data_IF_969318873619
#
_entry.id   IF_969318873619
#
_cell.length_a   1.000
_cell.length_b   1.000
_cell.length_c   1.000
_cell.angle_alpha   90.00
_cell.angle_beta   90.00
_cell.angle_gamma   90.00
#
_symmetry.space_group_name_H-M   'P 1'
#
loop_
_entity.id
_entity.type
_entity.pdbx_description
1 polymer ?
#
# COMPACT_ATOMS: atom_id res chain seq x y z
N UNK A 1 -12.39 -17.36 6.62
CA UNK A 1 -13.44 -17.04 7.39
C UNK A 1 -13.23 -15.63 7.51
N UNK A 2 -13.97 -14.76 8.21
CA UNK A 2 -13.73 -13.68 8.52
C UNK A 2 -13.46 -13.52 9.99
N UNK A 3 -12.29 -12.39 10.42
CA UNK A 3 -12.01 -12.25 11.93
C UNK A 3 -12.80 -11.19 12.76
N UNK A 4 -12.80 -10.12 11.67
CA UNK A 4 -13.43 -9.06 12.50
C UNK A 4 -14.01 -8.19 11.10
N UNK A 5 -15.60 -7.30 12.01
CA UNK A 5 -16.15 -6.61 10.79
C UNK A 5 -16.23 -5.08 12.29
N UNK A 6 -16.28 -3.82 11.76
CA UNK A 6 -16.60 -2.74 12.32
C UNK A 6 -16.82 -1.61 11.21
N UNK A 7 -17.38 -0.53 12.10
CA UNK A 7 -17.54 0.82 11.52
C UNK A 7 -15.69 1.13 11.44
N UNK A 8 -15.73 2.24 10.24
CA UNK A 8 -14.19 2.98 10.16
C UNK A 8 -14.26 4.33 10.53
N UNK A 9 -13.13 4.96 10.21
CA UNK A 9 -12.93 6.64 10.88
C UNK A 9 -13.97 7.42 9.67
N UNK A 10 -13.98 6.75 8.59
CA UNK A 10 -14.80 8.21 8.15
C UNK A 10 -16.39 8.21 8.17
N UNK A 11 -17.20 9.36 7.94
CA UNK A 11 -18.29 9.23 7.49
C UNK A 11 -18.89 8.32 6.38
N UNK A 12 -20.16 8.74 6.09
CA UNK A 12 -20.97 8.48 4.95
C UNK A 12 -20.87 6.68 4.95
N UNK A 13 -20.70 5.86 5.68
CA UNK A 13 -20.26 4.63 5.69
C UNK A 13 -19.38 4.06 5.67
N UNK A 14 -18.63 4.54 5.88
CA UNK A 14 -16.73 3.41 5.88
C UNK A 14 -17.14 2.33 6.61
N UNK A 15 -16.52 1.36 6.54
CA UNK A 15 -16.61 -0.22 7.16
C UNK A 15 -15.22 -0.83 6.81
N UNK A 16 -14.82 -1.64 7.54
CA UNK A 16 -13.74 -2.96 7.52
C UNK A 16 -14.21 -4.39 7.85
N UNK A 17 -14.10 -5.33 7.12
CA UNK A 17 -13.95 -6.51 6.97
C UNK A 17 -12.92 -6.94 7.20
N UNK A 18 -12.54 -8.04 8.18
CA UNK A 18 -11.02 -8.60 8.01
C UNK A 18 -11.49 -10.04 8.30
N UNK A 19 -10.40 -10.49 6.93
CA UNK A 19 -10.73 -12.04 6.36
C UNK A 19 -9.04 -12.68 7.24
N UNK A 20 -8.95 -13.56 7.29
CA UNK A 20 -7.78 -14.75 7.49
C UNK A 20 -7.36 -14.62 6.53
N UNK A 21 -5.86 -14.36 6.49
CA UNK A 21 -4.77 -14.77 5.60
C UNK A 21 -4.89 -15.79 4.90
N UNK A 22 -4.53 -16.04 3.91
CA UNK A 22 -3.61 -17.49 3.30
C UNK A 22 -2.40 -17.22 2.32
N UNK A 23 -1.96 -18.58 1.52
CA UNK A 23 -1.04 -18.19 0.73
C UNK A 23 -1.53 -16.98 -0.24
N UNK A 24 -0.15 -16.37 -0.99
CA UNK A 24 -0.32 -15.13 -2.19
C UNK A 24 -1.46 -15.48 -2.97
N UNK A 25 -2.00 -16.17 -3.40
CA UNK A 25 -2.79 -16.23 -4.67
C UNK A 25 -4.27 -16.52 -4.29
N UNK A 26 -4.55 -17.63 -3.06
CA UNK A 26 -5.66 -17.40 -2.78
C UNK A 26 -5.94 -16.17 -1.83
N UNK A 27 -5.19 -15.21 -1.42
CA UNK A 27 -5.16 -14.32 -0.69
C UNK A 27 -6.08 -13.09 -1.50
N UNK A 28 -5.05 -13.10 -3.20
CA UNK A 28 -5.47 -12.15 -4.09
C UNK A 28 -7.10 -12.60 -4.60
N UNK A 29 -7.64 -14.23 -5.02
CA UNK A 29 -9.13 -14.55 -5.11
C UNK A 29 -9.28 -13.96 -3.67
N UNK A 30 -9.75 -13.93 -2.36
CA UNK A 30 -10.07 -13.51 -1.58
C UNK A 30 -10.47 -12.06 -1.95
N UNK A 31 -9.81 -11.32 -2.45
CA UNK A 31 -10.10 -9.56 -2.35
C UNK A 31 -10.48 -9.55 -3.35
N UNK A 32 -10.52 -10.40 -4.36
CA UNK A 32 -12.38 -10.09 -5.36
C UNK A 32 -13.36 -10.93 -4.95
N UNK A 33 -12.83 -12.04 -4.48
CA UNK A 33 -14.38 -12.38 -4.06
C UNK A 33 -15.01 -11.29 -2.69
N UNK A 34 -14.42 -10.85 -2.16
CA UNK A 34 -14.44 -9.79 -1.13
C UNK A 34 -15.43 -8.92 -1.43
N UNK A 35 -14.91 -7.98 -2.64
CA UNK A 35 -15.28 -7.09 -3.66
C UNK A 35 -16.46 -7.09 -4.37
N UNK A 36 -16.76 -8.43 -4.50
CA UNK A 36 -17.86 -8.88 -5.80
C UNK A 36 -19.22 -9.20 -4.28
N UNK A 37 -19.14 -9.99 -3.03
CA UNK A 37 -19.55 -10.08 -2.03
C UNK A 37 -20.39 -9.00 -1.63
N UNK A 38 -19.28 -8.02 -0.94
CA UNK A 38 -19.71 -6.70 -0.67
C UNK A 38 -20.56 -5.65 -1.56
N UNK A 39 -19.98 -5.73 -2.91
CA UNK A 39 -20.80 -4.74 -3.74
C UNK A 39 -22.55 -5.64 -3.83
N UNK A 40 -22.63 -6.85 -4.22
CA UNK A 40 -23.94 -7.23 -4.41
C UNK A 40 -24.43 -7.63 -3.30
N UNK A 41 -24.36 -7.74 -1.98
CA UNK A 41 -24.67 -7.70 -0.95
C UNK A 41 -25.27 -5.86 -0.59
N UNK A 42 -24.81 -5.03 -0.30
CA UNK A 42 -24.74 -3.81 -0.52
C UNK A 42 -26.22 -3.14 -1.77
N UNK A 43 -25.88 -4.07 -2.76
CA UNK A 43 -27.05 -3.73 -3.72
C UNK A 43 -28.21 -4.37 -3.43
N UNK A 44 -28.40 -5.60 -3.05
CA UNK A 44 -29.33 -6.15 -2.21
C UNK A 44 -30.16 -5.86 -1.15
N UNK A 45 -29.70 -4.57 -0.85
CA UNK A 45 -29.83 -3.98 0.50
C UNK A 45 -30.19 -2.56 -0.03
N UNK A 46 -30.76 -1.90 -1.66
CA UNK A 46 -30.64 -1.02 -1.80
C UNK A 46 -29.92 0.12 -1.80
N UNK A 47 -28.16 -0.12 -1.79
CA UNK A 47 -27.56 0.40 -1.83
C UNK A 47 -26.34 0.43 -2.51
N UNK A 48 -25.39 1.23 -2.44
CA UNK A 48 -23.91 1.35 -3.50
C UNK A 48 -22.64 1.03 -2.59
N UNK A 49 -22.20 0.27 -2.93
CA UNK A 49 -20.50 0.31 -2.26
C UNK A 49 -19.24 0.62 -3.17
N UNK A 50 -18.02 1.22 -2.63
CA UNK A 50 -17.12 1.90 -3.48
C UNK A 50 -16.06 1.29 -2.77
N UNK A 51 -14.88 0.83 -3.79
CA UNK A 51 -13.77 0.69 -3.14
C UNK A 51 -12.52 1.62 -3.27
N UNK A 52 -13.13 2.91 -3.95
CA UNK A 52 -12.15 3.91 -4.20
C UNK A 52 -11.60 4.82 -3.34
N UNK A 53 -10.13 4.81 -3.67
CA UNK A 53 -9.25 4.97 -2.15
C UNK A 53 -9.69 6.55 -1.64
N UNK A 54 -10.20 7.23 -2.23
CA UNK A 54 -10.86 8.56 -1.81
C UNK A 54 -12.37 9.45 -1.51
N UNK A 55 -12.91 8.52 -1.53
CA UNK A 55 -14.50 8.96 -2.54
C UNK A 55 -15.00 10.44 -1.67
N UNK A 56 -14.14 11.13 0.06
CA UNK A 56 -14.96 11.80 0.55
C UNK A 56 -13.98 12.60 0.46
N UNK A 57 -13.73 14.29 0.31
CA UNK A 57 -12.92 14.91 0.69
C UNK A 57 -12.66 15.42 1.82
N UNK A 58 -11.16 15.60 2.42
CA UNK A 58 -11.84 15.98 4.23
C UNK A 58 -11.70 15.22 5.27
N UNK A 59 -11.91 13.64 4.78
CA UNK A 59 -11.89 12.55 5.57
C UNK A 59 -11.47 11.33 5.40
N UNK A 60 -11.56 10.31 6.42
CA UNK A 60 -10.93 9.21 5.86
C UNK A 60 -10.83 8.49 4.51
N UNK A 61 -9.88 8.39 4.24
CA UNK A 61 -9.80 7.36 2.77
C UNK A 61 -9.63 5.86 3.10
N UNK A 62 -9.82 4.79 2.50
CA UNK A 62 -9.69 3.22 2.05
C UNK A 62 -8.37 2.69 2.00
N UNK A 63 -8.25 2.05 2.67
CA UNK A 63 -6.67 1.50 2.35
C UNK A 63 -6.65 -0.05 1.90
N UNK A 64 -6.11 -0.71 1.90
CA UNK A 64 -5.42 -1.98 1.54
C UNK A 64 -4.35 -2.55 2.40
N UNK A 65 -4.36 -2.78 3.55
CA UNK A 65 -2.99 -2.78 4.21
C UNK A 65 -2.70 -4.47 4.12
N UNK A 66 -1.56 -4.61 3.91
CA UNK A 66 -0.87 -5.80 3.25
C UNK A 66 -0.23 -6.48 4.12
N UNK A 67 -0.86 -7.24 4.81
CA UNK A 67 -0.33 -8.27 6.13
C UNK A 67 0.88 -9.09 5.21
N UNK A 68 2.15 -8.94 5.62
CA UNK A 68 3.01 -10.42 4.97
C UNK A 68 3.71 -11.03 6.19
N UNK A 69 3.77 -12.10 5.71
CA UNK A 69 4.73 -13.41 6.56
C UNK A 69 5.38 -14.33 5.72
N UNK A 70 6.57 -14.54 5.65
CA UNK A 70 7.39 -15.63 5.08
C UNK A 70 7.06 -17.04 6.02
N UNK A 71 6.89 -18.06 5.31
CA UNK A 71 7.30 -19.67 6.13
C UNK A 71 7.74 -20.16 4.81
N UNK A 72 8.43 -21.42 6.19
CA UNK A 72 9.08 -22.84 5.05
C UNK A 72 8.88 -23.59 5.90
N UNK A 73 8.64 -24.54 5.41
CA UNK A 73 8.09 -26.19 6.12
C UNK A 73 7.41 -26.19 7.26
N UNK A 74 6.26 -24.75 7.68
CA UNK A 74 5.45 -24.83 8.60
C UNK A 74 6.26 -24.00 9.76
N UNK A 75 7.30 -23.21 9.16
CA UNK A 75 7.80 -22.70 10.53
C UNK A 75 8.00 -21.25 9.85
N UNK A 76 7.55 -19.73 10.91
CA UNK A 76 7.30 -18.79 10.09
C UNK A 76 9.17 -18.43 10.41
N UNK A 77 9.19 -17.67 9.35
CA UNK A 77 10.66 -16.67 9.59
C UNK A 77 11.12 -15.45 9.73
N UNK A 78 9.53 -14.55 10.03
CA UNK A 78 9.82 -13.23 10.43
C UNK A 78 10.07 -13.01 12.16
N UNK A 79 9.82 -13.89 12.36
CA UNK A 79 10.13 -13.71 14.09
C UNK A 79 11.82 -14.10 14.14
N UNK A 80 11.98 -12.93 15.26
CA UNK A 80 13.49 -13.45 15.45
C UNK A 80 13.81 -12.57 16.74
N UNK A 81 15.05 -11.75 16.84
CA UNK A 81 15.78 -11.39 18.22
C UNK A 81 15.74 -9.67 17.81
N UNK A 82 15.10 -9.24 16.68
CA UNK A 82 15.42 -7.89 16.14
C UNK A 82 14.61 -6.78 16.43
N UNK A 83 14.53 -5.43 16.05
CA UNK A 83 13.36 -4.50 16.55
C UNK A 83 12.07 -5.25 16.30
N UNK A 84 11.02 -5.13 17.43
CA UNK A 84 9.57 -5.54 17.38
C UNK A 84 9.36 -7.47 17.77
N UNK A 85 10.95 -7.84 17.56
CA UNK A 85 10.49 -9.47 17.72
C UNK A 85 10.75 -9.71 16.93
N UNK A 86 11.09 -9.26 15.21
CA UNK A 86 11.51 -9.61 14.04
C UNK A 86 12.69 -10.59 13.67
N UNK A 87 13.13 -10.87 12.71
CA UNK A 87 14.43 -11.87 11.99
C UNK A 87 15.22 -10.99 11.50
N UNK A 88 16.21 -10.69 11.11
CA UNK A 88 16.75 -9.91 10.39
C UNK A 88 16.54 -10.44 9.16
N UNK A 89 16.24 -11.24 8.52
CA UNK A 89 14.98 -11.90 7.24
C UNK A 89 14.40 -10.55 7.19
N UNK A 90 13.30 -10.42 7.88
CA UNK A 90 12.26 -9.62 7.99
C UNK A 90 12.81 -8.27 7.65
N UNK A 91 13.68 -7.53 8.46
CA UNK A 91 14.14 -6.71 8.57
C UNK A 91 15.24 -6.34 7.26
N UNK A 92 15.96 -6.84 6.54
CA UNK A 92 15.98 -6.97 4.98
C UNK A 92 14.59 -7.17 3.89
N UNK A 93 13.63 -7.56 4.40
CA UNK A 93 12.57 -7.29 3.56
C UNK A 93 12.09 -6.06 3.80
N UNK A 94 11.73 -5.71 4.86
CA UNK A 94 11.14 -4.43 4.66
C UNK A 94 12.16 -3.60 4.15
N UNK A 95 13.33 -3.72 4.32
CA UNK A 95 14.39 -2.72 3.53
C UNK A 95 14.26 -2.85 2.02
N UNK A 96 13.98 -3.69 1.11
CA UNK A 96 13.60 -4.29 0.21
C UNK A 96 11.93 -3.22 -0.12
N UNK A 97 11.33 -3.40 0.67
CA UNK A 97 9.64 -2.94 -0.12
C UNK A 97 10.37 -1.25 0.41
N UNK A 98 11.02 -0.75 1.43
CA UNK A 98 11.29 0.60 1.02
C UNK A 98 12.06 1.17 0.61
N UNK A 99 12.86 0.89 0.43
CA UNK A 99 13.66 1.29 -1.49
C UNK A 99 12.97 0.75 -2.97
N UNK A 100 12.19 -0.10 -2.78
CA UNK A 100 11.26 -0.06 -4.17
C UNK A 100 9.94 0.73 -4.02
N UNK A 101 9.48 1.40 -2.69
CA UNK A 101 8.18 1.88 -2.48
C UNK A 101 7.80 2.67 -3.29
N UNK A 102 8.42 3.61 -4.20
CA UNK A 102 8.00 4.15 -5.20
C UNK A 102 7.34 3.84 -6.93
N UNK A 103 8.49 2.81 -6.40
CA UNK A 103 7.58 1.85 -7.97
C UNK A 103 6.24 0.97 -7.37
N UNK A 104 6.38 0.41 -6.44
CA UNK A 104 5.67 -0.71 -5.92
C UNK A 104 3.82 -0.13 -5.84
N UNK A 105 4.20 1.00 -5.58
CA UNK A 105 2.80 2.25 -5.49
C UNK A 105 2.03 2.25 -7.20
N UNK A 106 3.16 2.26 -8.07
CA UNK A 106 2.09 2.12 -9.43
C UNK A 106 1.80 0.63 -9.40
N UNK A 107 1.92 -0.42 -9.27
CA UNK A 107 0.70 -1.23 -8.90
C UNK A 107 0.05 -1.82 -7.70
N UNK A 108 0.21 -1.09 -6.45
CA UNK A 108 -0.33 -0.88 -5.46
C UNK A 108 -1.17 0.00 -4.81
N UNK A 109 -1.18 1.35 -5.72
CA UNK A 109 -1.99 2.39 -5.60
C UNK A 109 -2.17 3.25 -6.93
N UNK A 110 -2.80 2.55 -7.75
CA UNK A 110 -2.52 2.56 -9.42
C UNK A 110 -3.46 3.85 -9.88
N UNK A 111 -4.21 4.61 -8.88
CA UNK A 111 -4.87 4.92 -9.90
C UNK A 111 -4.79 7.03 -9.56
N UNK A 112 -5.56 8.05 -10.19
CA UNK A 112 -5.20 9.11 -9.67
C UNK A 112 -6.09 9.77 -8.40
N UNK A 113 -7.01 8.79 -8.29
CA UNK A 113 -7.74 8.83 -6.93
C UNK A 113 -6.85 8.80 -5.77
N UNK A 114 -5.78 7.21 -6.11
CA UNK A 114 -5.09 7.05 -5.06
C UNK A 114 -4.46 8.15 -3.87
N UNK A 115 -3.87 8.66 -4.92
CA UNK A 115 -3.03 9.76 -4.54
C UNK A 115 -3.60 11.22 -4.30
N UNK A 116 -5.07 10.84 -3.59
CA UNK A 116 -5.79 12.28 -3.21
C UNK A 116 -6.10 11.19 -1.27
N UNK A 117 -5.68 9.92 -1.21
CA UNK A 117 -5.72 9.50 -0.15
C UNK A 117 -4.49 9.88 0.89
N UNK A 118 -3.01 9.35 -0.28
CA UNK A 118 -2.11 9.43 0.17
C UNK A 118 -1.44 11.04 -0.01
N UNK A 119 -1.73 11.26 0.98
CA UNK A 119 -1.39 12.87 1.61
C UNK A 119 -1.54 12.74 2.81
N UNK A 120 -0.70 14.08 3.53
CA UNK A 120 -0.77 13.66 4.99
C UNK A 120 -1.85 13.98 5.59
N UNK A 121 -2.01 13.86 6.84
CA UNK A 121 -3.31 13.98 7.80
C UNK A 121 -4.42 13.23 7.93
N UNK A 122 -4.48 11.81 7.07
CA UNK A 122 -5.58 10.97 7.21
C UNK A 122 -5.58 9.46 7.26
N UNK A 123 -4.46 9.39 8.11
CA UNK A 123 -3.50 8.56 8.54
C UNK A 123 -3.23 7.32 7.16
N UNK A 124 -3.26 8.41 6.23
CA UNK A 124 -2.53 7.90 4.71
C UNK A 124 -1.05 7.67 4.62
N UNK A 125 -0.04 6.55 4.75
CA UNK A 125 1.41 6.43 5.12
C UNK A 125 2.18 7.32 3.73
N UNK A 126 2.71 8.55 4.24
CA UNK A 126 3.09 8.79 2.89
C UNK A 126 5.23 9.11 3.21
N UNK A 127 5.47 8.45 4.40
CA UNK A 127 6.19 8.21 4.66
C UNK A 127 7.02 7.12 4.27
N UNK A 128 8.29 6.83 3.76
CA UNK A 128 8.65 5.29 3.66
C UNK A 128 9.79 4.93 4.88
N UNK A 129 8.96 4.61 6.39
CA UNK A 129 9.88 3.97 7.29
C UNK A 129 8.68 3.15 7.79
N UNK A 130 9.47 2.67 8.69
CA UNK A 130 9.04 1.13 9.62
C UNK A 130 8.89 1.32 11.20
N UNK A 131 7.55 0.97 11.57
CA UNK A 131 7.48 1.27 13.48
C UNK A 131 6.89 0.15 13.65
N UNK A 132 7.02 -0.21 15.36
CA UNK A 132 5.90 -0.89 15.69
C UNK A 132 4.92 -0.34 16.27
N UNK A 133 4.99 1.02 16.61
CA UNK A 133 3.82 2.18 17.00
C UNK A 133 3.08 3.22 16.19
N UNK A 134 3.85 3.75 15.05
CA UNK A 134 3.37 4.85 14.62
C UNK A 134 2.48 4.33 13.71
N UNK A 135 1.18 4.92 13.13
CA UNK A 135 0.51 5.06 12.23
C UNK A 135 1.03 5.78 10.98
N UNK A 136 1.74 6.30 11.17
CA UNK A 136 2.03 6.72 9.57
C UNK A 136 3.19 6.53 8.74
N UNK A 137 3.75 5.09 9.07
CA UNK A 137 4.42 4.91 8.69
C UNK A 137 4.59 3.83 7.28
N UNK A 138 5.23 3.64 6.39
CA UNK A 138 4.48 3.00 5.19
C UNK A 138 4.73 1.45 5.79
N UNK A 139 5.44 1.17 6.73
CA UNK A 139 5.91 -0.69 7.75
C UNK A 139 5.51 -0.20 8.73
N UNK A 140 3.84 -1.19 9.19
CA UNK A 140 3.74 -0.68 10.53
C UNK A 140 4.33 -2.21 11.14
N UNK A 141 4.78 -2.94 12.44
CA UNK A 141 5.11 -3.97 12.37
C UNK A 141 3.64 -4.39 13.99
N UNK A 142 2.85 -4.99 14.00
CA UNK A 142 1.94 -5.37 14.59
C UNK A 142 2.47 -6.14 15.73
N UNK A 143 2.19 -5.57 17.11
CA UNK A 143 2.71 -6.20 18.49
C UNK A 143 1.33 -6.63 18.94
N UNK A 144 0.54 -6.97 19.12
CA UNK A 144 -0.76 -8.10 19.46
C UNK A 144 -0.61 -8.91 20.22
N UNK A 145 0.42 -9.82 19.84
CA UNK A 145 0.73 -11.33 20.15
C UNK A 145 2.07 -11.57 20.30
N UNK A 146 2.88 -12.14 21.36
CA UNK A 146 4.14 -12.84 21.32
C UNK A 146 4.17 -13.52 20.58
N UNK A 147 3.42 -14.78 19.97
CA UNK A 147 3.42 -15.81 19.32
C UNK A 147 4.68 -15.22 18.24
N UNK A 148 5.40 -16.53 17.87
CA UNK A 148 6.44 -16.62 16.70
C UNK A 148 5.39 -16.31 15.22
N UNK A 149 4.05 -17.26 15.24
CA UNK A 149 3.24 -17.20 14.56
C UNK A 149 2.39 -16.39 13.80
N UNK A 150 2.07 -15.46 14.76
CA UNK A 150 1.60 -13.92 14.10
C UNK A 150 2.25 -13.32 14.18
N UNK A 151 3.84 -13.00 13.85
CA UNK A 151 4.87 -12.31 13.64
C UNK A 151 4.65 -11.79 11.87
N UNK A 152 4.87 -10.49 11.86
CA UNK A 152 4.68 -10.35 10.34
C UNK A 152 4.58 -8.56 10.54
N UNK A 153 4.72 -8.06 9.25
CA UNK A 153 4.88 -6.77 8.64
C UNK A 153 3.26 -6.37 8.32
N UNK A 154 3.22 -4.99 8.36
CA UNK A 154 1.59 -4.46 7.52
C UNK A 154 2.37 -3.13 6.60
N UNK A 155 2.44 -3.93 4.73
CA UNK A 155 2.62 -2.34 4.28
C UNK A 155 1.18 -1.99 3.68
N UNK A 156 1.36 -0.71 4.17
CA UNK A 156 -0.21 0.16 4.36
C UNK A 156 -0.51 0.99 3.22
N UNK A 157 0.62 1.46 2.55
CA UNK A 157 0.35 2.32 1.08
C UNK A 157 -0.92 1.71 0.28
N UNK A 158 -0.77 0.49 0.23
CA UNK A 158 -1.60 -0.43 -1.05
C UNK A 158 -3.34 0.25 -0.83
N UNK A 159 -4.30 0.63 -1.70
CA UNK A 159 -5.37 0.44 -1.59
C UNK A 159 -6.49 -0.31 -2.58
N UNK A 160 -7.63 -0.45 -2.21
CA UNK A 160 -8.39 -1.28 -2.75
C UNK A 160 -8.39 -1.37 -4.42
N UNK A 161 -7.69 0.49 -5.05
CA UNK A 161 -7.98 0.01 -6.66
C UNK A 161 -7.86 -0.92 -6.97
N UNK A 162 -5.99 -1.34 -6.71
CA UNK A 162 -5.34 -1.88 -6.99
C UNK A 162 -5.79 -3.82 -7.66
N UNK A 163 -5.15 -4.40 -8.32
CA UNK A 163 -5.19 -5.48 -9.14
C UNK A 163 -4.48 -6.23 -8.06
N UNK A 164 -4.84 -6.76 -7.24
CA UNK A 164 -4.23 -7.80 -5.70
C UNK A 164 -2.80 -8.48 -6.48
N UNK A 165 -3.66 -9.55 -7.35
CA UNK A 165 -2.74 -10.43 -8.04
C UNK A 165 -0.81 -9.49 -8.67
N UNK A 166 -1.23 -8.65 -8.76
CA UNK A 166 -0.15 -7.64 -9.49
C UNK A 166 0.80 -7.26 -8.36
N UNK A 167 0.02 -6.71 -7.32
CA UNK A 167 0.47 -5.76 -6.29
C UNK A 167 0.96 -7.19 -5.22
N UNK A 168 0.10 -8.10 -5.16
CA UNK A 168 1.03 -9.15 -4.26
C UNK A 168 2.60 -9.75 -4.72
N UNK A 169 2.50 -10.44 -5.93
CA UNK A 169 3.58 -10.63 -6.68
C UNK A 169 4.33 -9.63 -6.57
N UNK A 170 4.77 -7.94 -7.03
CA UNK A 170 5.18 -7.06 -7.12
C UNK A 170 5.99 -6.83 -5.36
N UNK A 171 5.15 -6.67 -4.22
CA UNK A 171 5.53 -6.48 -2.84
C UNK A 171 6.65 -7.80 -2.71
N UNK A 172 6.34 -9.09 -2.96
CA UNK A 172 7.16 -10.24 -2.53
C UNK A 172 7.90 -10.11 -3.26
N UNK A 173 8.14 -9.85 -4.30
CA UNK A 173 9.60 -9.32 -5.12
C UNK A 173 10.65 -8.56 -4.99
N UNK A 174 10.02 -7.26 -4.44
CA UNK A 174 10.67 -5.92 -3.50
C UNK A 174 11.01 -7.18 -2.29
N UNK A 175 9.97 -7.37 -1.60
CA UNK A 175 10.80 -7.89 -0.34
C UNK A 175 12.06 -9.22 -0.78
N UNK A 176 11.80 -10.21 -1.80
CA UNK A 176 12.76 -10.96 -1.85
C UNK A 176 14.08 -10.05 -2.23
N UNK A 177 14.01 -8.76 -2.67
CA UNK A 177 14.92 -8.13 -3.47
C UNK A 177 15.77 -7.62 -1.90
N UNK A 178 15.48 -7.02 -1.21
CA UNK A 178 15.68 -6.49 -0.87
C UNK A 178 16.43 -7.56 0.80
N UNK A 179 15.77 -9.09 1.00
CA UNK A 179 16.60 -10.79 1.42
C UNK A 179 18.00 -10.00 0.80
N UNK A 180 18.11 -10.71 -0.63
CA UNK A 180 18.85 -11.12 -1.32
C UNK A 180 20.07 -10.26 -1.73
N UNK A 181 19.68 -8.98 -1.10
CA UNK A 181 20.76 -7.77 -1.57
C UNK A 181 21.19 -7.20 -0.18
N UNK A 182 20.50 -7.46 1.10
CA UNK A 182 20.71 -7.47 2.34
C UNK A 182 20.51 -5.62 2.70
N UNK A 183 18.99 -5.29 1.89
CA UNK A 183 19.23 -3.97 1.98
C UNK A 183 18.63 -3.56 3.04
N UNK A 184 19.07 -2.68 3.75
CA UNK A 184 18.89 -1.68 5.39
C UNK A 184 18.27 -1.30 5.37
N UNK A 185 16.62 -0.80 5.83
CA UNK A 185 15.79 -0.02 5.93
C UNK A 185 15.96 1.06 6.98
N UNK A 186 17.14 0.60 7.14
CA UNK A 186 17.35 2.31 8.41
C UNK A 186 16.92 1.77 9.59
N UNK A 187 17.23 2.76 10.83
CA UNK A 187 16.60 3.30 11.76
C UNK A 187 15.14 2.98 11.97
N UNK A 188 13.97 2.37 13.15
CA UNK A 188 12.64 2.71 12.91
C UNK A 188 12.26 3.91 13.60
N UNK A 189 11.30 4.21 12.97
CA UNK A 189 10.96 6.06 13.44
C UNK A 189 9.50 5.99 14.12
N UNK A 190 9.71 5.87 15.54
CA UNK A 190 8.83 5.61 16.23
C UNK A 190 8.54 6.84 16.90
N UNK A 191 8.75 8.12 16.89
CA UNK A 191 8.52 9.20 16.70
C UNK A 191 6.67 9.17 16.56
N UNK A 192 6.02 10.15 16.86
CA UNK A 192 4.86 10.64 15.92
C UNK A 192 5.60 11.18 14.87
N UNK A 193 5.23 11.29 13.52
CA UNK A 193 5.66 12.31 12.63
C UNK A 193 4.99 13.43 12.38
N UNK A 194 3.87 14.10 13.33
CA UNK A 194 3.07 14.89 13.05
C UNK A 194 3.86 15.96 13.91
N UNK A 195 4.68 15.19 14.89
CA UNK A 195 5.10 16.01 15.97
C UNK A 195 6.64 16.33 15.64
N UNK A 196 7.00 15.86 14.69
CA UNK A 196 8.34 15.85 13.85
C UNK A 196 8.43 17.49 13.53
N UNK A 197 9.41 18.44 13.62
CA UNK A 197 9.40 19.13 12.87
C UNK A 197 9.94 19.39 11.47
N UNK A 198 9.27 20.45 10.68
CA UNK A 198 9.64 20.51 9.39
C UNK A 198 10.96 19.98 8.64
N UNK A 199 11.68 20.29 9.60
CA UNK A 199 13.25 20.01 8.57
C UNK A 199 13.42 18.33 9.51
N UNK A 200 12.97 17.98 10.17
CA UNK A 200 13.31 16.31 10.41
C UNK A 200 12.32 15.74 9.51
N UNK A 201 11.56 16.46 9.10
CA UNK A 201 10.39 15.25 7.68
C UNK A 201 11.26 15.10 6.95
N UNK A 202 11.27 16.90 6.24
CA UNK A 202 11.95 16.71 4.92
C UNK A 202 13.74 15.54 4.46
N UNK A 203 13.91 15.18 5.82
CA UNK A 203 15.26 14.40 5.65
C UNK A 203 14.42 12.55 5.81
N UNK A 204 12.93 12.45 6.11
CA UNK A 204 12.49 11.43 5.61
C UNK A 204 11.78 10.44 4.14
N UNK A 205 12.57 10.02 3.52
CA UNK A 205 11.91 9.86 2.09
C UNK A 205 10.67 9.62 2.03
N UNK A 206 9.93 9.86 0.82
CA UNK A 206 8.36 9.84 1.00
C UNK A 206 7.91 9.07 -0.24
N UNK A 207 6.38 8.56 -0.64
CA UNK A 207 6.52 8.43 -1.56
C UNK A 207 5.86 9.06 -2.75
N UNK A 208 6.05 8.62 -4.18
CA UNK A 208 5.75 9.90 -4.77
C UNK A 208 4.16 10.56 -4.77
N UNK A 209 4.03 11.87 -5.43
CA UNK A 209 2.67 12.77 -5.00
C UNK A 209 1.48 12.33 -5.67
N UNK A 210 2.21 11.74 -7.09
CA UNK A 210 1.36 11.43 -8.10
C UNK A 210 1.38 10.04 -8.77
N UNK A 211 0.71 9.73 -9.71
CA UNK A 211 0.56 8.41 -9.97
C UNK A 211 1.64 8.44 -11.45
N UNK A 212 1.63 9.71 -12.14
CA UNK A 212 2.69 9.80 -13.00
C UNK A 212 4.17 9.69 -12.50
N UNK A 213 4.44 10.49 -11.44
CA UNK A 213 5.67 10.01 -10.56
C UNK A 213 5.71 8.60 -10.21
N UNK A 214 4.77 8.06 -10.03
CA UNK A 214 5.19 6.33 -9.51
C UNK A 214 5.18 5.44 -11.12
N UNK A 215 4.48 6.10 -12.13
CA UNK A 215 4.92 5.28 -13.29
C UNK A 215 6.61 5.48 -13.69
N UNK A 216 7.06 6.81 -13.44
CA UNK A 216 8.28 6.78 -13.61
C UNK A 216 9.18 6.33 -13.03
N UNK A 217 8.87 6.04 -11.55
CA UNK A 217 9.75 5.52 -10.56
C UNK A 217 9.87 3.81 -11.20
N UNK A 218 8.70 3.43 -11.46
CA UNK A 218 8.64 2.43 -12.00
C UNK A 218 9.30 2.05 -13.10
N UNK A 219 9.54 2.75 -13.89
CA UNK A 219 10.12 2.90 -14.87
C UNK A 219 11.40 2.78 -14.73
N UNK A 220 12.10 3.66 -13.98
CA UNK A 220 13.44 3.18 -13.43
C UNK A 220 13.88 2.55 -12.54
N UNK A 221 13.24 1.98 -12.22
CA UNK A 221 13.28 0.83 -11.13
C UNK A 221 12.18 -0.55 -10.79
N UNK A 222 12.09 -1.31 -12.05
CA UNK A 222 11.33 -2.34 -12.59
C UNK A 222 12.21 -3.44 -12.19
N UNK A 223 13.76 -3.68 -12.50
CA UNK A 223 14.59 -4.69 -12.58
C UNK A 223 14.18 -6.30 -11.28
N UNK A 224 13.83 -5.36 -10.49
CA UNK A 224 13.62 -6.49 -9.15
C UNK A 224 12.57 -7.26 -9.50
N UNK A 225 11.43 -6.97 -10.68
CA UNK A 225 10.44 -7.44 -10.77
C UNK A 225 10.53 -8.64 -11.89
N UNK A 226 11.75 -8.23 -12.74
CA UNK A 226 12.07 -9.33 -14.06
C UNK A 226 12.71 -11.01 -13.44
N UNK A 227 13.37 -10.47 -12.29
CA UNK A 227 13.89 -11.75 -11.72
C UNK A 227 12.90 -12.84 -12.08
N UNK A 228 13.44 -14.20 -12.34
CA UNK A 228 12.76 -15.33 -12.30
C UNK A 228 11.22 -15.37 -13.23
N UNK A 229 11.31 -14.39 -14.68
CA UNK A 229 10.30 -13.96 -15.40
C UNK A 229 8.91 -13.75 -14.44
N UNK A 230 8.81 -13.54 -13.78
CA UNK A 230 7.67 -13.24 -12.87
C UNK A 230 6.79 -11.95 -13.60
N UNK A 231 7.74 -10.74 -13.76
CA UNK A 231 6.94 -9.96 -14.79
C UNK A 231 8.03 -9.99 -16.20
N UNK A 232 7.16 -9.37 -17.19
CA UNK A 232 8.13 -9.65 -18.29
C UNK A 232 7.98 -7.48 -18.24
N UNK A 233 8.86 -7.22 -18.94
CA UNK A 233 9.06 -5.74 -19.80
C UNK A 233 8.07 -5.66 -20.62
N UNK A 234 7.75 -6.24 -20.86
CA UNK A 234 6.55 -5.67 -22.02
C UNK A 234 5.15 -5.82 -21.54
N UNK A 235 5.03 -6.57 -20.14
CA UNK A 235 3.60 -6.06 -19.55
C UNK A 235 3.79 -5.02 -18.49
N UNK A 236 5.13 -4.53 -17.88
CA UNK A 236 5.31 -2.98 -16.83
C UNK A 236 5.32 -1.86 -18.89
N UNK A 237 5.84 -1.90 -19.60
CA UNK A 237 5.85 -0.84 -20.45
C UNK A 237 4.46 -0.70 -20.82
N UNK A 238 3.28 -1.74 -21.41
CA UNK A 238 1.93 -1.63 -21.21
C UNK A 238 0.99 -1.26 -20.64
N UNK A 239 1.84 -1.49 -18.96
CA UNK A 239 0.91 -1.02 -17.52
C UNK A 239 1.27 0.10 -17.69
N UNK A 240 2.23 1.26 -17.87
CA UNK A 240 2.67 2.41 -17.84
C UNK A 240 2.08 3.03 -18.81
N UNK A 241 2.01 2.97 -19.98
CA UNK A 241 1.40 3.38 -21.47
C UNK A 241 0.03 3.27 -20.83
N UNK A 242 -0.73 2.31 -20.67
CA UNK A 242 -1.96 2.39 -20.36
C UNK A 242 -2.92 3.49 -19.60
N UNK A 243 -1.84 3.58 -17.86
CA UNK A 243 -2.08 4.17 -16.92
C UNK A 243 -2.01 5.97 -17.57
N UNK A 244 -0.49 6.36 -18.39
CA UNK A 244 -0.62 7.53 -18.95
C UNK A 244 -1.76 7.73 -19.63
N UNK A 245 -1.82 7.31 -20.64
CA UNK A 245 -3.29 7.41 -21.66
C UNK A 245 -4.66 7.66 -21.08
N UNK A 246 -4.81 6.34 -20.42
CA UNK A 246 -6.17 6.14 -20.18
C UNK A 246 -6.61 6.56 -18.39
N UNK A 247 -6.00 6.96 -18.05
CA UNK A 247 -6.33 7.49 -16.89
C UNK A 247 -5.55 9.30 -16.09
N UNK A 248 -4.23 9.16 -16.59
CA UNK A 248 -3.55 10.75 -16.34
C UNK A 248 -3.96 11.52 -17.38
N UNK A 249 -3.55 11.43 -18.67
CA UNK A 249 -4.11 12.35 -19.85
C UNK A 249 -5.58 12.65 -19.87
N UNK A 250 -6.30 12.18 -19.60
CA UNK A 250 -8.27 12.31 -19.66
C UNK A 250 -8.46 12.94 -18.40
N UNK A 251 -7.86 13.11 -17.26
CA UNK A 251 -7.74 13.33 -16.28
C UNK A 251 -7.09 15.08 -16.20
N UNK A 252 -6.43 15.12 -16.63
CA UNK A 252 -5.38 16.22 -16.89
C UNK A 252 -5.73 17.15 -17.81
N UNK A 253 -6.83 17.00 -19.07
CA UNK A 253 -7.27 17.54 -19.77
C UNK A 253 -8.79 17.97 -19.61
N UNK A 254 -8.58 17.67 -18.05
CA UNK A 254 -10.45 18.05 -17.81
C UNK A 254 -10.35 19.27 -16.76
N UNK A 255 -10.75 20.95 -17.04
CA UNK A 255 -10.85 21.36 -16.02
C UNK A 255 -11.62 20.95 -14.82
N UNK A 256 -10.90 21.11 -13.27
CA UNK A 256 -11.41 20.60 -12.13
C UNK A 256 -12.55 21.64 -11.86
N UNK A 257 -13.24 21.51 -11.11
CA UNK A 257 -14.69 22.45 -10.27
C UNK A 257 -13.98 23.37 -9.70
N UNK A 258 -12.90 22.76 -8.53
CA UNK A 258 -11.83 23.53 -8.00
C UNK A 258 -10.99 25.18 -8.45
N UNK A 259 -10.79 24.98 -9.81
CA UNK A 259 -9.97 25.62 -10.43
C UNK A 259 -10.89 26.68 -10.40
N UNK A 260 -12.12 26.83 -10.64
CA UNK A 260 -13.33 27.95 -10.83
C UNK A 260 -12.97 28.48 -9.69
N UNK A 261 -13.19 28.02 -8.54
CA UNK A 261 -13.39 28.87 -7.48
C UNK A 261 -12.06 29.44 -7.15
N UNK A 262 -10.67 29.06 -7.78
CA UNK A 262 -9.24 29.75 -7.76
C UNK A 262 -9.34 30.32 -8.75
N UNK A 263 -9.74 30.50 -9.86
CA UNK A 263 -9.28 30.98 -11.20
C UNK A 263 -10.15 32.31 -11.99
N UNK A 264 -11.41 31.60 -11.72
CA UNK A 264 -12.28 32.44 -12.22
C UNK A 264 -12.82 33.99 -12.32
N UNK A 265 -12.11 34.52 -11.26
CA UNK A 265 -11.34 35.85 -11.18
C UNK A 265 -10.62 36.84 -12.00
N UNK A 266 -9.76 35.72 -12.25
CA UNK A 266 -8.13 36.07 -12.66
C UNK A 266 -8.25 37.38 -13.82
#
# INVERSE_FOLDING_TARGET
DVECHHHEVATAGQCEIDFRFSNLLHTADNVMLFKYVVKNTANAFGKTATFMPKPVFGDNGSGMHCHQSLWKDGEPLFAGDQYAGLSEMAKFYIGGLLKHAPALVAFAAPTTNSYKRLVPGFEAPVNLAYSARNRSAAVRIPMFSPSPKAKRLEFRPPDPSCNPYLTFAALLMAGLDGIQNRIDPGDPLDKDIYDLPPEELANVPSLPGSLDESLTALENDHDFLLKGDVFSTAMIEKWITYKREKEITPLRLRPHPLEFSMYYDI
#
